data_IF_779932552040
#
_entry.id   IF_779932552040
#
_cell.length_a   1.000
_cell.length_b   1.000
_cell.length_c   1.000
_cell.angle_alpha   90.00
_cell.angle_beta   90.00
_cell.angle_gamma   90.00
#
_symmetry.space_group_name_H-M   'P 1'
#
loop_
_entity.id
_entity.type
_entity.pdbx_description
1 polymer ?
#
# COMPACT_ATOMS: atom_id res chain seq x y z
N UNK A 1 -31.70 -9.99 -45.71
CA UNK A 1 -31.97 -9.99 -44.55
C UNK A 1 -31.35 -10.87 -43.28
N UNK A 2 -31.75 -11.85 -43.24
CA UNK A 2 -31.05 -12.92 -42.71
C UNK A 2 -29.65 -12.82 -42.04
N UNK A 3 -28.26 -12.73 -43.65
CA UNK A 3 -27.43 -12.44 -43.39
C UNK A 3 -26.95 -11.08 -42.38
N UNK A 4 -27.27 -9.96 -42.69
CA UNK A 4 -27.07 -8.63 -42.44
C UNK A 4 -27.63 -8.83 -40.60
N UNK A 5 -28.72 -9.42 -40.43
CA UNK A 5 -28.35 -9.50 -38.56
C UNK A 5 -27.45 -10.35 -38.20
N UNK A 6 -27.27 -11.21 -39.14
CA UNK A 6 -25.53 -12.07 -38.59
C UNK A 6 -24.80 -10.90 -38.31
N UNK A 7 -24.37 -10.78 -38.95
CA UNK A 7 -22.97 -9.58 -39.05
C UNK A 7 -23.14 -9.16 -37.82
N UNK A 8 -24.48 -8.24 -37.74
CA UNK A 8 -24.42 -7.16 -36.32
C UNK A 8 -24.37 -7.31 -34.93
N UNK A 9 -25.05 -8.91 -35.31
CA UNK A 9 -25.07 -9.62 -34.48
C UNK A 9 -23.12 -9.59 -34.02
N UNK A 10 -22.25 -10.12 -34.73
CA UNK A 10 -21.43 -10.78 -34.57
C UNK A 10 -20.05 -9.23 -34.13
N UNK A 11 -20.77 -8.14 -34.55
CA UNK A 11 -20.25 -6.73 -34.63
C UNK A 11 -20.45 -6.24 -33.38
N UNK A 12 -21.90 -6.69 -32.71
CA UNK A 12 -22.38 -6.37 -31.02
C UNK A 12 -21.40 -7.18 -30.52
N UNK A 13 -21.43 -8.46 -30.38
CA UNK A 13 -20.35 -9.42 -29.63
C UNK A 13 -18.96 -8.74 -29.50
N UNK A 14 -18.50 -8.83 -30.79
CA UNK A 14 -16.98 -7.95 -30.57
C UNK A 14 -16.73 -6.57 -29.88
N UNK A 15 -17.68 -5.77 -29.76
CA UNK A 15 -17.67 -4.32 -29.20
C UNK A 15 -17.89 -4.77 -27.76
N UNK A 16 -18.98 -5.52 -27.21
CA UNK A 16 -19.01 -6.35 -25.87
C UNK A 16 -17.69 -6.89 -25.28
N UNK A 17 -17.26 -7.62 -25.94
CA UNK A 17 -15.73 -8.50 -25.84
C UNK A 17 -14.91 -7.20 -25.84
N UNK A 18 -14.49 -5.82 -26.42
CA UNK A 18 -13.65 -4.88 -26.48
C UNK A 18 -13.88 -4.16 -24.81
N UNK A 19 -15.16 -3.96 -24.16
CA UNK A 19 -15.60 -3.29 -23.04
C UNK A 19 -14.89 -3.68 -21.93
N UNK A 20 -14.87 -5.59 -21.49
CA UNK A 20 -14.19 -6.03 -20.65
C UNK A 20 -12.36 -5.99 -20.30
N UNK A 21 -11.52 -5.28 -21.23
CA UNK A 21 -10.37 -5.40 -21.21
C UNK A 21 -9.40 -4.51 -20.63
N UNK A 22 -10.34 -3.83 -19.84
CA UNK A 22 -9.32 -3.37 -18.70
C UNK A 22 -8.67 -3.43 -17.51
N UNK A 23 -8.60 -4.59 -17.19
CA UNK A 23 -8.31 -5.42 -16.12
C UNK A 23 -7.37 -6.41 -16.08
N UNK A 24 -6.79 -6.49 -17.04
CA UNK A 24 -5.46 -7.36 -18.01
C UNK A 24 -4.38 -7.26 -17.01
N UNK A 25 -3.88 -7.95 -16.05
CA UNK A 25 -2.64 -7.67 -15.15
C UNK A 25 -2.97 -7.20 -14.08
N UNK A 26 -4.17 -7.53 -12.97
CA UNK A 26 -3.78 -6.96 -11.50
C UNK A 26 -2.60 -6.73 -10.99
N UNK A 27 -1.45 -6.09 -11.13
CA UNK A 27 -0.36 -6.05 -10.47
C UNK A 27 -0.74 -6.83 -8.86
N UNK A 28 1.33 -6.89 -8.25
CA UNK A 28 1.14 -7.56 -7.22
C UNK A 28 0.77 -7.31 -5.91
N UNK A 29 -0.20 -6.10 -5.97
CA UNK A 29 -1.17 -5.45 -4.69
C UNK A 29 -2.54 -4.63 -5.58
N UNK A 30 -3.40 -5.77 -5.75
CA UNK A 30 -4.49 -5.07 -6.69
C UNK A 30 -5.30 -4.67 -6.01
N UNK A 31 -5.82 -4.60 -4.61
CA UNK A 31 -6.51 -4.29 -3.72
C UNK A 31 -6.01 -3.03 -2.86
N UNK A 32 -4.84 -2.51 -2.86
CA UNK A 32 -3.84 -2.11 -2.22
C UNK A 32 -4.60 -0.44 -2.43
N UNK A 33 -4.62 0.32 -1.18
CA UNK A 33 -5.41 1.70 -1.46
C UNK A 33 -4.02 2.81 -1.26
N UNK A 34 -3.43 3.09 -2.56
CA UNK A 34 -2.71 4.13 -2.96
C UNK A 34 -2.80 5.29 -2.67
N UNK A 35 -1.99 5.81 -2.22
CA UNK A 35 -1.90 7.54 -2.19
C UNK A 35 -0.61 8.08 -3.62
N UNK A 36 -0.87 8.91 -4.08
CA UNK A 36 -0.01 9.62 -5.20
C UNK A 36 1.01 10.62 -4.11
N UNK A 37 2.04 10.47 -3.89
CA UNK A 37 2.91 11.40 -3.17
C UNK A 37 3.93 12.34 -4.10
N UNK A 38 3.66 13.90 -4.26
CA UNK A 38 4.89 14.99 -5.53
C UNK A 38 5.80 14.66 -4.48
N UNK A 39 6.71 13.39 -4.52
CA UNK A 39 8.23 13.62 -3.63
C UNK A 39 8.72 12.54 -3.97
N UNK A 40 10.01 12.93 -4.41
CA UNK A 40 10.82 11.55 -4.47
C UNK A 40 10.47 10.87 -3.35
N UNK A 41 10.89 9.07 -4.35
CA UNK A 41 10.75 7.99 -2.97
C UNK A 41 11.70 8.12 -2.17
N UNK A 42 13.23 8.57 -2.44
CA UNK A 42 13.97 8.73 -1.54
C UNK A 42 13.51 10.12 -0.30
N UNK A 43 12.84 10.78 -0.64
CA UNK A 43 12.81 11.61 0.36
C UNK A 43 11.85 11.53 1.09
N UNK A 44 10.36 10.59 0.62
CA UNK A 44 9.82 9.85 1.08
C UNK A 44 10.06 8.86 2.03
N UNK A 45 11.09 7.77 1.87
CA UNK A 45 11.40 7.25 2.87
C UNK A 45 12.34 7.83 4.09
N UNK A 46 12.93 8.78 3.94
CA UNK A 46 13.16 9.78 4.59
C UNK A 46 12.62 10.46 5.61
N UNK A 47 11.39 10.71 4.90
CA UNK A 47 10.36 11.59 6.19
C UNK A 47 9.34 10.31 6.52
N UNK A 48 9.62 9.01 6.39
CA UNK A 48 8.77 7.68 7.03
C UNK A 48 9.93 6.97 8.46
N UNK A 49 11.12 7.11 7.65
CA UNK A 49 11.94 6.85 9.00
C UNK A 49 12.21 7.54 10.05
N UNK A 50 11.81 9.09 9.64
CA UNK A 50 12.17 10.43 10.91
C UNK A 50 10.30 10.18 11.60
N UNK A 51 9.66 9.94 10.78
CA UNK A 51 7.91 9.19 11.47
C UNK A 51 8.27 8.28 12.35
N UNK A 52 8.63 7.32 12.06
CA UNK A 52 9.20 6.11 12.88
C UNK A 52 9.87 6.81 14.13
N UNK A 53 10.96 7.51 13.98
CA UNK A 53 11.54 7.70 14.86
C UNK A 53 11.47 8.68 16.28
N UNK A 54 10.43 9.76 15.83
CA UNK A 54 9.49 10.38 16.33
C UNK A 54 8.35 9.96 17.54
N UNK A 55 7.95 8.79 16.40
CA UNK A 55 6.94 8.17 16.97
C UNK A 55 7.29 6.44 17.34
N UNK A 56 7.80 6.36 18.31
CA UNK A 56 8.55 4.77 18.58
C UNK A 56 7.34 3.58 18.29
N UNK A 57 6.32 4.39 18.63
CA UNK A 57 4.86 3.73 19.14
C UNK A 57 4.59 2.36 18.16
N UNK A 58 5.23 3.19 16.98
CA UNK A 58 4.35 2.56 15.60
C UNK A 58 5.87 1.46 14.85
N UNK A 59 6.67 1.61 15.58
CA UNK A 59 7.80 0.50 15.41
C UNK A 59 7.17 -0.88 15.81
N UNK A 60 7.33 -1.91 15.14
CA UNK A 60 7.18 -3.42 15.24
C UNK A 60 7.91 -3.87 16.51
N UNK A 61 7.69 -4.31 17.60
CA UNK A 61 8.29 -4.73 18.65
C UNK A 61 9.30 -6.06 18.30
N UNK A 62 10.36 -5.93 18.78
CA UNK A 62 11.72 -6.74 18.65
C UNK A 62 11.41 -8.28 18.54
N UNK A 63 10.11 -8.90 18.54
CA UNK A 63 10.25 -10.52 18.64
C UNK A 63 8.51 -10.55 17.47
N UNK A 64 8.40 -10.95 16.61
CA UNK A 64 7.35 -11.26 15.64
C UNK A 64 7.72 -12.85 15.94
N UNK A 65 6.42 -13.60 15.38
CA UNK A 65 6.58 -14.88 15.33
C UNK A 65 6.13 -15.41 14.00
N UNK A 66 7.09 -16.42 13.14
CA UNK A 66 6.52 -17.21 12.01
C UNK A 66 6.57 -18.34 12.21
N UNK A 67 5.24 -19.03 12.28
CA UNK A 67 5.25 -20.15 12.64
C UNK A 67 5.60 -20.78 13.52
N UNK A 68 5.39 -19.84 14.80
CA UNK A 68 6.14 -19.89 16.43
C UNK A 68 7.37 -19.92 16.14
N UNK A 69 8.17 -19.67 15.73
CA UNK A 69 9.73 -19.05 15.44
C UNK A 69 9.85 -17.63 15.73
N UNK A 70 10.63 -17.04 16.49
CA UNK A 70 11.09 -15.60 17.14
C UNK A 70 11.54 -15.34 15.38
N UNK A 71 11.59 -14.18 15.29
CA UNK A 71 11.84 -13.33 13.76
C UNK A 71 11.46 -11.67 14.17
N UNK A 72 13.03 -11.13 12.70
CA UNK A 72 12.92 -9.52 13.03
C UNK A 72 11.80 -9.66 11.62
N UNK A 73 10.27 -8.92 11.98
CA UNK A 73 9.70 -8.01 10.41
C UNK A 73 10.59 -6.68 9.95
N UNK A 74 11.86 -7.23 9.03
CA UNK A 74 12.31 -5.66 8.50
C UNK A 74 11.46 -5.09 7.15
N UNK A 75 11.49 -4.10 7.30
CA UNK A 75 11.23 -3.55 5.81
C UNK A 75 12.31 -2.77 4.90
N UNK A 76 12.25 -2.72 3.34
CA UNK A 76 12.97 -2.17 2.63
C UNK A 76 12.92 -3.29 1.37
N UNK A 77 13.47 -3.35 0.47
CA UNK A 77 13.71 -3.80 -0.83
C UNK A 77 13.83 -5.36 -0.83
N UNK A 78 13.13 -6.24 -0.96
CA UNK A 78 13.51 -7.27 -1.09
C UNK A 78 14.74 -8.14 -1.91
N UNK A 79 15.32 -7.21 -2.92
CA UNK A 79 16.27 -7.43 -4.18
C UNK A 79 16.55 -6.51 -4.81
N UNK A 80 17.53 -6.26 -5.63
CA UNK A 80 17.99 -5.29 -6.58
C UNK A 80 16.87 -4.99 -7.70
N UNK A 81 15.78 -6.42 -7.88
CA UNK A 81 15.23 -5.77 -8.89
C UNK A 81 13.86 -5.80 -8.05
N UNK A 82 13.43 -5.68 -6.92
CA UNK A 82 12.40 -5.32 -6.25
C UNK A 82 11.81 -4.28 -6.82
N UNK A 83 10.77 -3.76 -7.07
CA UNK A 83 9.99 -2.57 -7.61
C UNK A 83 9.41 -1.87 -6.20
N UNK A 84 9.04 -2.57 -5.30
CA UNK A 84 8.32 -2.02 -4.08
C UNK A 84 9.42 -1.70 -3.05
N UNK A 85 9.43 -1.02 -2.13
CA UNK A 85 10.42 -0.55 -0.73
C UNK A 85 9.35 -0.89 0.20
N UNK A 86 9.26 -2.06 0.59
CA UNK A 86 8.00 -2.50 1.74
C UNK A 86 8.40 -1.76 2.83
N UNK A 87 7.46 -1.39 3.94
CA UNK A 87 7.12 -0.59 5.13
C UNK A 87 6.59 -1.54 6.11
N UNK A 88 6.49 -1.61 7.34
CA UNK A 88 5.69 -2.29 8.68
C UNK A 88 4.88 -0.85 9.46
N UNK A 89 3.97 -1.03 9.79
CA UNK A 89 3.89 -0.11 10.75
C UNK A 89 3.33 -1.01 12.21
N UNK A 90 3.00 -0.64 13.33
CA UNK A 90 2.48 -1.33 14.59
C UNK A 90 1.36 -0.49 14.91
N UNK A 91 0.37 -1.03 15.07
CA UNK A 91 -0.66 0.24 16.23
C UNK A 91 -0.70 -0.86 17.40
N UNK A 92 -0.46 -0.10 18.23
CA UNK A 92 -0.05 -1.09 19.98
C UNK A 92 -1.85 -1.53 20.37
N UNK A 93 -2.89 -0.16 20.54
CA UNK A 93 -3.76 -0.41 20.87
C UNK A 93 -4.78 -1.80 20.55
N UNK A 94 -4.64 -1.73 19.12
CA UNK A 94 -5.42 -2.74 18.39
C UNK A 94 -4.56 -3.91 18.08
N UNK A 95 -3.12 -4.06 18.63
CA UNK A 95 -1.90 -5.05 18.56
C UNK A 95 -2.04 -5.23 16.92
N UNK A 96 -1.52 -4.56 15.96
CA UNK A 96 -1.63 -5.05 14.87
C UNK A 96 -0.71 -4.50 14.20
N UNK A 97 0.08 -5.15 12.97
CA UNK A 97 1.10 -4.89 12.16
C UNK A 97 0.19 -4.10 10.47
N UNK A 98 0.94 -3.12 10.43
CA UNK A 98 0.32 -2.50 9.22
C UNK A 98 1.38 -2.85 7.90
N UNK A 99 1.30 -3.36 6.94
CA UNK A 99 1.76 -3.86 5.77
C UNK A 99 1.59 -2.30 4.58
N UNK A 100 2.61 -1.86 4.26
CA UNK A 100 2.56 -1.29 3.31
C UNK A 100 3.97 -0.82 2.04
N UNK A 101 3.88 -0.18 1.35
CA UNK A 101 5.50 0.32 0.51
C UNK A 101 5.25 0.84 -0.35
N UNK A 102 6.24 1.65 -0.62
CA UNK A 102 6.69 3.01 -1.24
C UNK A 102 7.00 2.28 -2.67
N UNK A 103 6.91 3.07 -3.92
CA UNK A 103 7.22 2.58 -5.35
C UNK A 103 6.88 3.60 -6.13
N UNK A 104 8.93 4.50 -6.72
CA UNK A 104 8.75 5.58 -7.49
C UNK A 104 7.56 5.58 -8.98
N UNK A 105 6.66 6.51 -8.88
CA UNK A 105 6.14 6.50 -10.07
C UNK A 105 6.71 7.07 -11.19
N UNK A 106 7.49 8.97 -10.81
CA UNK A 106 8.98 9.33 -11.76
C UNK A 106 9.68 9.77 -10.75
N UNK A 107 10.58 10.68 -10.88
CA UNK A 107 11.92 11.36 -10.12
C UNK A 107 11.13 12.42 -8.94
N UNK A 108 9.75 12.65 -9.48
CA UNK A 108 9.06 13.81 -8.54
C UNK A 108 7.72 13.00 -8.04
N UNK A 109 7.37 12.18 -8.16
CA UNK A 109 6.00 11.30 -8.04
C UNK A 109 5.92 10.00 -7.03
N UNK A 110 6.00 9.87 -6.11
CA UNK A 110 5.78 8.30 -5.37
C UNK A 110 4.43 7.79 -4.75
N UNK A 111 3.82 6.48 -5.25
CA UNK A 111 2.58 6.57 -4.81
C UNK A 111 3.46 5.43 -3.45
N UNK A 112 2.66 5.90 -1.79
CA UNK A 112 2.42 4.89 -1.29
C UNK A 112 1.19 4.22 -0.56
N UNK A 113 1.39 3.12 -0.61
CA UNK A 113 0.11 2.38 -0.34
C UNK A 113 -0.23 1.90 0.75
N UNK A 114 -1.06 1.40 0.79
CA UNK A 114 -1.98 0.63 2.14
C UNK A 114 -2.20 -0.40 1.62
N UNK A 115 -1.53 -1.65 2.18
CA UNK A 115 -2.29 -3.00 1.13
C UNK A 115 -2.84 -3.79 2.38
N UNK A 116 -1.91 -4.16 3.90
CA UNK A 116 -3.02 -5.48 4.51
C UNK A 116 -2.80 -4.94 6.27
N UNK A 117 -3.00 -5.97 6.91
CA UNK A 117 -3.65 -5.95 8.11
C UNK A 117 -2.87 -7.53 8.77
N UNK A 118 -1.68 -7.76 9.37
CA UNK A 118 -1.49 -8.91 10.10
C UNK A 118 -2.30 -8.55 11.56
N UNK A 119 -3.30 -9.51 12.31
CA UNK A 119 -3.60 -9.28 14.07
C UNK A 119 -2.70 -10.15 14.47
N UNK A 120 -1.83 -9.07 15.45
CA UNK A 120 -1.21 -9.80 16.23
C UNK A 120 0.38 -9.47 15.69
N UNK A 121 1.46 -10.34 16.89
CA UNK A 121 2.72 -10.62 16.27
C UNK A 121 3.17 -11.92 15.91
N UNK A 122 1.92 -12.45 15.74
CA UNK A 122 2.05 -14.01 14.84
C UNK A 122 1.71 -13.50 13.19
N UNK A 123 3.15 -13.82 12.27
CA UNK A 123 2.81 -13.45 11.29
C UNK A 123 2.14 -14.41 10.80
N UNK A 124 1.01 -14.34 9.94
CA UNK A 124 0.65 -15.42 8.65
C UNK A 124 -1.03 -15.18 8.31
N UNK A 125 -1.87 -14.40 9.27
CA UNK A 125 -3.13 -13.96 8.90
C UNK A 125 -3.20 -12.27 8.34
N UNK A 126 -2.60 -12.18 7.18
CA UNK A 126 -2.81 -11.15 6.42
C UNK A 126 -4.17 -11.01 6.09
N UNK A 127 -4.80 -9.86 6.03
CA UNK A 127 -5.86 -9.29 5.50
C UNK A 127 -5.94 -8.39 4.64
N UNK A 128 -6.47 -8.29 3.37
CA UNK A 128 -6.16 -6.86 2.26
C UNK A 128 -6.59 -6.64 2.75
N UNK A 129 -6.64 -5.01 2.52
CA UNK A 129 -7.31 -3.71 2.42
C UNK A 129 -8.33 -4.04 1.10
N UNK A 130 -9.19 -3.79 0.83
CA UNK A 130 -10.70 -3.69 0.20
C UNK A 130 -10.57 -5.03 -0.75
N UNK A 131 -10.34 -5.96 -0.02
CA UNK A 131 -10.53 -7.50 -0.42
C UNK A 131 -11.18 -8.26 0.61
N UNK A 132 -10.05 -8.73 1.62
CA UNK A 132 -10.75 -9.38 2.75
C UNK A 132 -11.15 -8.56 3.49
N UNK A 133 -10.58 -7.64 4.12
CA UNK A 133 -11.66 -6.52 4.85
C UNK A 133 -12.36 -5.76 3.62
N UNK A 134 -13.74 -5.77 4.60
CA UNK A 134 -14.91 -4.93 3.29
C UNK A 134 -15.75 -3.96 4.57
N UNK A 135 -17.03 -3.32 3.87
CA UNK A 135 -18.04 -2.18 4.35
C UNK A 135 -17.46 -1.11 5.38
N UNK A 136 -17.42 -1.07 6.44
CA UNK A 136 -17.12 -0.49 7.26
C UNK A 136 -15.78 -0.59 8.48
N UNK A 137 -15.46 -1.78 8.32
CA UNK A 137 -14.00 -2.15 8.52
C UNK A 137 -13.03 -1.63 7.54
N UNK A 138 -13.20 -2.15 6.65
CA UNK A 138 -12.12 -1.67 5.41
C UNK A 138 -12.43 -0.03 5.47
N UNK A 139 -13.53 0.41 5.75
CA UNK A 139 -13.14 2.25 5.98
C UNK A 139 -12.23 2.70 6.83
N UNK A 140 -12.61 2.35 8.26
CA UNK A 140 -12.31 2.75 9.66
C UNK A 140 -10.65 2.25 9.81
N UNK A 141 -10.11 1.10 8.92
CA UNK A 141 -8.92 1.11 9.11
C UNK A 141 -7.99 1.72 8.04
N UNK A 142 -8.98 2.23 7.00
CA UNK A 142 -7.80 3.41 5.95
C UNK A 142 -7.91 4.70 6.33
N UNK A 143 -9.39 5.52 6.86
CA UNK A 143 -9.54 6.39 8.14
C UNK A 143 -8.35 6.48 9.36
N UNK A 144 -7.93 5.36 9.89
CA UNK A 144 -7.15 5.18 10.55
C UNK A 144 -5.63 5.21 10.12
N UNK A 145 -5.28 4.64 9.26
CA UNK A 145 -4.27 5.02 8.41
C UNK A 145 -3.42 6.17 7.78
N UNK A 146 -4.64 6.80 7.55
CA UNK A 146 -4.23 7.73 6.83
C UNK A 146 -4.48 8.88 7.78
N UNK A 147 -5.47 9.26 8.71
CA UNK A 147 -5.09 10.00 10.47
C UNK A 147 -3.39 9.83 10.83
N UNK A 148 -3.27 8.75 11.43
CA UNK A 148 -2.40 8.15 12.21
C UNK A 148 -0.98 8.21 10.90
N UNK A 149 -1.20 7.15 10.25
CA UNK A 149 0.36 7.47 9.44
C UNK A 149 1.04 8.18 8.30
N UNK A 150 -0.21 8.51 7.60
CA UNK A 150 0.01 9.35 6.36
C UNK A 150 -0.28 10.83 6.28
N UNK A 151 -0.92 11.08 7.12
CA UNK A 151 -0.73 12.39 7.49
C UNK A 151 0.53 13.11 9.07
N UNK A 152 0.94 11.67 9.54
CA UNK A 152 2.25 12.06 10.40
C UNK A 152 3.64 12.32 9.10
N UNK A 153 3.49 11.22 8.23
CA UNK A 153 4.51 11.27 7.44
C UNK A 153 4.48 12.37 6.22
N UNK A 154 3.37 12.80 6.08
CA UNK A 154 3.13 14.35 5.41
C UNK A 154 3.69 15.28 5.96
N UNK A 155 3.48 15.55 7.57
CA UNK A 155 3.88 16.79 8.35
C UNK A 155 5.73 16.33 8.34
N UNK A 156 6.35 15.32 8.27
CA UNK A 156 7.98 15.10 8.36
C UNK A 156 8.47 15.96 6.94
N UNK A 157 7.60 15.23 6.22
CA UNK A 157 8.00 15.18 4.52
C UNK A 157 7.68 16.90 4.27
N UNK A 158 6.80 17.37 4.52
CA UNK A 158 6.62 19.48 4.40
C UNK A 158 7.57 20.03 5.40
N UNK A 159 8.29 19.52 6.57
CA UNK A 159 9.52 19.73 7.15
C UNK A 159 10.73 19.81 6.85
N UNK A 160 10.98 18.47 6.15
CA UNK A 160 11.89 18.22 5.53
C UNK A 160 12.49 18.81 4.16
N UNK A 161 11.21 19.49 3.42
CA UNK A 161 11.33 20.53 2.40
C UNK A 161 10.95 21.87 2.70
N UNK A 162 10.73 22.00 3.95
CA UNK A 162 11.18 23.21 4.19
C UNK A 162 12.57 23.47 4.79
N UNK A 163 13.10 22.90 5.29
CA UNK A 163 14.86 22.59 5.69
C UNK A 163 15.53 22.56 4.40
N UNK A 164 15.23 22.07 3.36
CA UNK A 164 16.21 22.03 1.74
C UNK A 164 16.10 23.49 0.62
N UNK A 165 15.18 24.49 1.14
CA UNK A 165 14.46 25.46 0.23
C UNK A 165 15.37 26.81 1.18
N UNK A 166 16.12 26.68 2.16
CA UNK A 166 16.99 27.77 3.02
C UNK A 166 18.65 27.54 2.22
#
# INVERSE_FOLDING_TARGET
MRHRLTYIFFLLSAILINMTSCNFAPGSYPYAEEYDIDTSEKLLITAIENFKKHHPEFNIPNAVTIKGNPTILEGGRGGVDDYWYHIYFYYPDSNQIIYSWTRPINDTKTSFAFVSINQGLEIGNWKEINHDLKGKENSSEKEKFERLILDGVKKELSYLKSTHNN
#
